data_IF_231536982360
#
_entry.id   IF_231536982360
#
_cell.length_a   1.000
_cell.length_b   1.000
_cell.length_c   1.000
_cell.angle_alpha   90.00
_cell.angle_beta   90.00
_cell.angle_gamma   90.00
#
_symmetry.space_group_name_H-M   'P 1'
#
loop_
_entity.id
_entity.type
_entity.pdbx_description
1 polymer ?
#
# COMPACT_ATOMS: atom_id res chain seq x y z
N UNK A 1 4.11 -0.76 -11.26
CA UNK A 1 4.58 -1.47 -9.91
C UNK A 1 3.02 -1.86 -9.51
N UNK A 2 2.63 -2.84 -9.19
CA UNK A 2 0.87 -2.50 -8.45
C UNK A 2 0.48 -4.12 -8.62
N UNK A 3 1.09 -4.94 -8.56
CA UNK A 3 0.32 -6.77 -8.41
C UNK A 3 1.72 -7.53 -7.15
N UNK A 4 2.34 -7.38 -6.80
CA UNK A 4 3.00 -7.64 -5.82
C UNK A 4 2.33 -8.18 -4.35
N UNK A 5 1.26 -7.33 -4.00
CA UNK A 5 0.79 -7.61 -3.26
C UNK A 5 -0.55 -8.24 -3.68
N UNK A 6 -1.09 -8.16 -4.34
CA UNK A 6 -2.15 -9.39 -5.09
C UNK A 6 -1.32 -10.44 -5.42
N UNK A 7 -0.35 -10.70 -6.21
CA UNK A 7 0.25 -11.99 -6.12
C UNK A 7 0.35 -12.97 -4.88
N UNK A 8 1.15 -11.88 -3.63
CA UNK A 8 1.14 -12.78 -2.40
C UNK A 8 -0.52 -12.82 -2.23
N UNK A 9 -1.27 -12.37 -2.39
CA UNK A 9 -2.56 -12.24 -1.38
C UNK A 9 -2.90 -13.76 -2.29
N UNK A 10 -2.82 -13.92 -3.51
CA UNK A 10 -3.37 -15.32 -4.12
C UNK A 10 -2.55 -16.20 -3.78
N UNK A 11 -1.32 -15.94 -3.73
CA UNK A 11 -0.37 -17.29 -2.97
C UNK A 11 -0.99 -17.68 -1.22
N UNK A 12 -1.72 -16.77 -0.63
CA UNK A 12 -1.84 -16.59 0.69
C UNK A 12 -3.21 -17.34 0.55
N UNK A 13 -4.17 -17.24 -0.47
CA UNK A 13 -5.30 -17.85 -0.50
C UNK A 13 -5.11 -19.40 -0.55
N UNK A 14 -4.48 -20.34 -0.90
CA UNK A 14 -3.66 -21.47 -1.60
C UNK A 14 -5.12 -22.49 -2.13
N UNK A 15 -5.83 -23.22 -1.40
CA UNK A 15 -6.82 -23.70 -2.18
C UNK A 15 -8.15 -23.10 -1.87
N UNK A 16 -8.16 -22.21 -0.47
CA UNK A 16 -9.51 -21.14 -0.65
C UNK A 16 -9.91 -20.51 -1.98
N UNK A 17 -11.25 -20.67 -1.91
CA UNK A 17 -12.38 -20.54 -3.00
C UNK A 17 -12.86 -18.33 -2.74
N UNK A 18 -12.78 -18.33 -1.62
CA UNK A 18 -13.49 -17.14 -0.99
C UNK A 18 -12.43 -17.10 0.46
N UNK A 19 -12.52 -15.75 0.64
CA UNK A 19 -12.38 -15.25 2.25
C UNK A 19 -12.74 -14.33 2.48
N UNK A 20 -12.87 -13.42 3.70
CA UNK A 20 -13.80 -12.78 4.52
C UNK A 20 -12.44 -11.68 4.14
N UNK A 21 -11.51 -11.49 4.29
CA UNK A 21 -10.55 -9.92 4.21
C UNK A 21 -9.49 -10.67 3.67
N UNK A 22 -8.82 -9.14 2.91
CA UNK A 22 -7.29 -9.50 2.67
C UNK A 22 -6.96 -8.22 3.35
N UNK A 23 -5.11 -7.92 3.94
CA UNK A 23 -4.43 -7.04 4.54
C UNK A 23 -3.55 -6.77 3.66
N UNK A 24 -2.71 -5.85 3.37
CA UNK A 24 -1.76 -5.86 2.40
C UNK A 24 -0.83 -4.36 3.09
N UNK A 25 0.04 -4.97 3.78
CA UNK A 25 1.22 -4.06 4.90
C UNK A 25 2.39 -3.77 4.07
N UNK A 26 2.15 -2.72 3.61
CA UNK A 26 4.15 -2.41 2.72
C UNK A 26 4.85 -1.15 4.28
N UNK A 27 5.85 -2.08 4.27
CA UNK A 27 6.97 -1.64 4.53
C UNK A 27 8.26 -0.72 3.90
N UNK A 28 8.09 0.32 3.85
CA UNK A 28 9.03 0.94 3.02
C UNK A 28 10.29 1.12 4.34
N UNK A 29 11.64 1.75 4.08
CA UNK A 29 12.51 2.44 4.69
C UNK A 29 12.48 3.38 4.68
N UNK A 30 12.24 4.45 3.39
CA UNK A 30 11.91 5.43 3.06
C UNK A 30 11.48 5.79 1.92
N UNK A 31 10.63 6.75 1.20
CA UNK A 31 9.92 6.68 0.16
C UNK A 31 10.69 7.67 -0.86
N UNK A 32 12.08 8.00 -1.52
CA UNK A 32 12.05 9.34 -1.79
C UNK A 32 11.53 9.01 -3.46
N UNK A 33 9.79 10.27 -3.96
CA UNK A 33 9.49 9.99 -4.95
C UNK A 33 10.15 10.35 -6.09
N UNK A 34 10.43 9.73 -7.07
CA UNK A 34 10.76 9.92 -8.76
C UNK A 34 9.75 11.28 -9.33
N UNK A 35 10.41 12.27 -10.18
CA UNK A 35 9.40 13.42 -10.48
C UNK A 35 8.10 13.15 -11.12
N UNK A 36 7.96 11.44 -11.72
CA UNK A 36 6.77 10.99 -12.27
C UNK A 36 5.93 10.06 -10.90
N UNK A 37 6.54 9.84 -9.95
CA UNK A 37 5.68 9.84 -8.57
C UNK A 37 4.72 10.78 -7.98
N UNK A 38 5.58 12.08 -8.19
CA UNK A 38 5.13 13.29 -8.07
C UNK A 38 4.00 13.59 -8.44
N UNK A 39 3.80 13.50 -9.98
CA UNK A 39 3.17 13.98 -11.10
C UNK A 39 2.20 13.26 -11.21
N UNK A 40 2.34 11.97 -10.88
CA UNK A 40 0.73 10.86 -10.97
C UNK A 40 0.04 11.02 -9.38
N UNK A 41 1.00 10.96 -8.63
CA UNK A 41 0.18 11.73 -7.19
C UNK A 41 -0.53 13.22 -7.02
N UNK A 42 -0.05 13.84 -7.74
CA UNK A 42 -0.71 14.79 -7.84
C UNK A 42 -2.10 15.48 -8.73
N UNK A 43 -1.79 14.20 -9.74
CA UNK A 43 -3.29 14.05 -10.43
C UNK A 43 -4.36 13.27 -10.06
N UNK A 44 -3.58 12.30 -9.13
CA UNK A 44 -4.53 11.08 -8.06
C UNK A 44 -5.43 11.93 -7.29
N UNK A 45 -4.35 13.04 -6.33
CA UNK A 45 -5.46 13.57 -5.38
C UNK A 45 -6.06 14.28 -6.16
N UNK A 46 -5.81 15.53 -7.03
CA UNK A 46 -7.02 16.15 -7.91
C UNK A 46 -8.30 15.42 -7.96
N UNK A 47 -7.99 14.11 -8.53
CA UNK A 47 -9.20 13.09 -9.08
C UNK A 47 -9.90 12.72 -7.60
N UNK A 48 -9.45 12.72 -6.85
CA UNK A 48 -10.41 12.19 -5.52
C UNK A 48 -10.46 13.49 -4.73
N UNK A 49 -10.20 14.73 -5.04
CA UNK A 49 -10.32 15.87 -3.88
C UNK A 49 -10.12 15.21 -2.37
N UNK A 50 -11.08 15.85 -1.38
CA UNK A 50 -10.72 15.61 -0.24
C UNK A 50 -11.25 14.03 0.28
N UNK A 51 -11.30 13.33 -0.89
CA UNK A 51 -11.86 11.90 -0.54
C UNK A 51 -10.61 10.52 -0.56
N UNK A 52 -10.75 10.03 1.00
CA UNK A 52 -10.03 8.70 0.42
C UNK A 52 -11.11 7.39 -0.02
N UNK A 53 -10.70 6.62 -0.57
CA UNK A 53 -11.59 5.26 -1.17
C UNK A 53 -10.91 3.92 -0.01
N UNK A 54 -11.95 3.47 0.19
CA UNK A 54 -11.86 1.96 0.44
C UNK A 54 -13.10 1.10 0.20
N UNK A 55 -12.46 -0.14 -0.20
CA UNK A 55 -13.20 -1.25 -0.64
C UNK A 55 -13.35 -2.45 0.52
N UNK A 56 -15.13 -2.21 0.75
CA UNK A 56 -15.29 -2.97 1.76
C UNK A 56 -17.04 -3.63 1.48
N UNK A 57 -17.37 -5.11 1.85
CA UNK A 57 -18.60 -5.50 1.61
C UNK A 57 -18.59 -5.78 -0.22
N UNK A 58 -17.43 -5.35 -0.47
CA UNK A 58 -17.37 -5.51 -2.20
C UNK A 58 -18.42 -4.36 -2.97
N UNK A 59 -17.79 -3.57 -2.54
CA UNK A 59 -17.96 -2.34 -2.50
C UNK A 59 -17.68 -0.89 -2.49
N UNK A 60 -16.99 0.13 -3.16
CA UNK A 60 -16.45 1.21 -3.09
C UNK A 60 -16.92 2.58 -2.41
N UNK A 61 -16.51 2.80 -1.29
CA UNK A 61 -16.66 3.75 -0.08
C UNK A 61 -16.09 5.23 -0.54
N UNK A 62 -16.62 5.99 -0.54
CA UNK A 62 -16.09 7.50 -0.76
C UNK A 62 -15.86 8.05 1.13
N UNK A 63 -14.96 8.23 1.42
CA UNK A 63 -14.37 8.70 2.95
C UNK A 63 -13.71 10.03 3.04
N UNK A 64 -14.17 11.01 3.97
CA UNK A 64 -13.72 12.36 3.92
C UNK A 64 -12.74 12.57 5.81
N UNK A 65 -13.07 11.42 6.53
CA UNK A 65 -12.70 10.59 7.64
C UNK A 65 -10.85 10.83 7.59
N UNK A 66 -10.32 11.06 8.54
CA UNK A 66 -8.67 10.76 8.28
C UNK A 66 -8.76 8.88 8.33
N UNK A 67 -7.48 8.92 7.79
CA UNK A 67 -6.87 7.52 7.30
C UNK A 67 -6.67 6.83 8.81
N UNK A 68 -6.98 5.87 9.22
CA UNK A 68 -6.61 4.66 10.50
C UNK A 68 -5.34 5.04 10.49
N UNK A 69 -4.62 5.52 12.09
CA UNK A 69 -2.98 5.04 12.12
C UNK A 69 -3.11 3.92 12.96
N UNK A 70 -2.10 3.18 12.54
CA UNK A 70 -2.32 2.10 13.38
C UNK A 70 -0.66 1.46 14.00
N UNK A 71 -0.54 0.30 14.48
CA UNK A 71 0.41 -0.74 14.72
C UNK A 71 0.48 -2.01 13.62
N UNK A 72 1.30 -1.83 12.76
CA UNK A 72 1.32 -3.13 12.21
C UNK A 72 2.91 -4.44 12.66
N UNK A 73 3.22 -5.51 12.95
CA UNK A 73 4.42 -6.42 13.45
C UNK A 73 4.59 -7.30 11.96
N UNK A 74 5.48 -6.15 11.28
CA UNK A 74 5.68 -7.13 9.79
C UNK A 74 6.94 -8.01 10.68
N UNK A 75 6.91 -9.31 9.29
CA UNK A 75 8.41 -10.19 9.83
C UNK A 75 9.56 -9.74 10.01
N UNK A 76 10.45 -10.10 11.07
CA UNK A 76 11.70 -9.92 10.92
C UNK A 76 12.37 -9.79 9.74
N UNK A 77 13.89 -9.26 9.68
CA UNK A 77 13.93 -7.89 10.60
C UNK A 77 13.08 -6.45 10.85
N UNK A 78 12.21 -6.36 10.00
CA UNK A 78 11.25 -4.91 9.95
C UNK A 78 10.92 -4.68 11.44
N UNK A 79 9.94 -6.05 12.21
CA UNK A 79 9.37 -6.34 13.05
C UNK A 79 8.24 -4.55 13.62
N UNK A 80 7.94 -4.18 14.75
CA UNK A 80 6.90 -3.27 14.76
C UNK A 80 6.92 -1.61 13.94
N UNK A 81 6.01 -1.85 12.92
CA UNK A 81 5.80 -0.17 12.52
C UNK A 81 4.59 0.23 12.71
N UNK A 82 4.49 1.87 12.53
CA UNK A 82 3.05 2.50 12.55
C UNK A 82 3.34 2.52 10.98
N UNK A 83 2.07 2.10 11.10
CA UNK A 83 1.42 2.33 9.27
C UNK A 83 0.45 2.98 9.50
N UNK A 84 -0.29 3.95 8.02
CA UNK A 84 -1.71 4.60 7.86
C UNK A 84 -2.35 3.39 6.61
N UNK A 85 -3.59 3.14 7.39
CA UNK A 85 -4.49 1.85 7.24
C UNK A 85 -5.06 2.72 5.59
N UNK A 86 -5.77 1.56 4.49
CA UNK A 86 -6.33 2.53 3.55
C UNK A 86 -5.72 3.31 2.94
N UNK A 87 -4.64 3.41 2.88
CA UNK A 87 -3.23 3.86 1.79
C UNK A 87 -3.33 3.40 0.35
N UNK A 88 -4.08 3.79 -0.24
CA UNK A 88 -4.87 2.70 -1.48
C UNK A 88 -3.68 2.38 -2.24
N UNK A 89 -3.40 1.32 -2.23
CA UNK A 89 -2.42 0.46 -3.88
C UNK A 89 -3.02 0.25 -4.62
N UNK A 90 -2.97 -0.71 -5.83
CA UNK A 90 -3.54 -1.00 -6.69
C UNK A 90 -3.94 -2.66 -6.63
N UNK A 91 -3.47 -3.26 -5.59
CA UNK A 91 -3.77 -4.31 -4.74
C UNK A 91 -5.45 -3.94 -4.66
N UNK A 92 -6.01 -3.18 -3.97
CA UNK A 92 -7.51 -3.14 -3.45
C UNK A 92 -8.07 -3.11 -4.93
N UNK A 93 -7.72 -2.60 -6.34
CA UNK A 93 -8.50 -2.66 -7.21
C UNK A 93 -8.32 -4.49 -8.29
N UNK A 94 -6.96 -4.41 -8.25
CA UNK A 94 -6.60 -6.02 -8.25
C UNK A 94 -7.41 -6.95 -7.78
N UNK A 95 -7.31 -7.53 -6.23
CA UNK A 95 -7.36 -8.60 -5.85
C UNK A 95 -9.17 -9.24 -6.03
N UNK A 96 -9.77 -7.86 -5.87
CA UNK A 96 -11.09 -8.09 -6.56
C UNK A 96 -11.60 -8.67 -7.59
N UNK A 97 -10.57 -8.52 -8.85
CA UNK A 97 -11.37 -8.77 -9.99
C UNK A 97 -10.99 -10.42 -10.20
N UNK A 98 -10.36 -10.82 -9.00
CA UNK A 98 -10.23 -12.85 -9.76
C UNK A 98 -10.45 -13.51 -8.56
N UNK A 99 -10.31 -12.54 -7.00
CA UNK A 99 -10.53 -13.12 -5.79
C UNK A 99 -11.79 -13.03 -5.55
N UNK A 100 -12.72 -13.82 -4.72
CA UNK A 100 -13.87 -14.09 -4.09
C UNK A 100 -13.16 -13.42 -2.44
N UNK A 101 -12.81 -11.75 -2.47
CA UNK A 101 -12.75 -11.27 -0.97
C UNK A 101 -13.65 -9.96 -1.17
N UNK A 102 -14.55 -9.95 -0.22
CA UNK A 102 -15.42 -8.74 0.07
C UNK A 102 -14.51 -7.39 0.89
N UNK A 103 -13.36 -7.79 1.71
CA UNK A 103 -13.27 -6.40 2.35
C UNK A 103 -11.43 -6.58 1.70
N UNK A 104 -11.06 -5.76 1.01
CA UNK A 104 -9.22 -5.57 0.69
C UNK A 104 -8.60 -4.45 1.46
N UNK A 105 -7.68 -4.61 1.95
CA UNK A 105 -7.34 -3.24 3.00
C UNK A 105 -5.86 -3.32 2.80
N UNK A 106 -5.31 -1.84 2.81
CA UNK A 106 -3.46 -1.78 2.14
C UNK A 106 -3.01 -0.96 3.13
N UNK A 107 -1.97 -0.58 3.77
CA UNK A 107 -1.02 -0.01 4.76
C UNK A 107 -0.01 0.39 3.98
N UNK A 108 0.48 1.58 4.19
CA UNK A 108 1.50 1.97 4.14
C UNK A 108 2.45 2.51 5.72
N UNK A 109 3.81 2.27 5.78
CA UNK A 109 4.80 2.75 6.63
C UNK A 109 4.16 4.33 6.97
N UNK A 110 4.22 4.42 7.70
CA UNK A 110 3.66 5.97 8.24
C UNK A 110 4.94 7.02 7.76
N UNK A 111 6.23 6.70 7.72
CA UNK A 111 7.53 7.36 7.95
C UNK A 111 7.15 7.23 5.44
N UNK A 112 7.49 6.22 4.76
CA UNK A 112 6.99 6.27 3.69
C UNK A 112 5.75 7.13 3.08
N UNK A 113 4.93 6.51 3.62
CA UNK A 113 3.78 8.08 3.64
C UNK A 113 3.56 9.68 3.72
N UNK A 114 4.52 9.96 4.80
CA UNK A 114 5.13 11.22 4.79
C UNK A 114 6.08 11.73 3.80
N UNK A 115 7.27 10.63 3.61
CA UNK A 115 8.04 11.33 2.45
C UNK A 115 7.89 11.39 1.06
N UNK A 116 6.55 10.91 0.55
CA UNK A 116 5.61 10.33 -0.27
C UNK A 116 5.01 11.93 -0.60
N UNK A 117 4.36 12.56 0.27
CA UNK A 117 3.57 14.03 0.19
C UNK A 117 4.51 15.09 0.76
N UNK A 118 5.79 14.86 1.17
CA UNK A 118 6.46 16.14 1.47
C UNK A 118 7.84 16.35 0.07
N UNK A 119 7.20 17.65 0.43
CA UNK A 119 8.29 19.05 -0.46
C UNK A 119 9.99 18.55 -0.55
N UNK A 120 9.88 18.68 0.76
CA UNK A 120 11.45 18.52 1.16
C UNK A 120 11.99 17.21 0.85
N UNK A 121 11.21 16.13 0.46
CA UNK A 121 11.71 14.76 0.57
C UNK A 121 12.74 14.72 -1.15
N UNK A 122 13.81 14.61 -1.00
CA UNK A 122 14.98 14.28 -2.13
C UNK A 122 14.04 12.87 -3.19
N UNK A 123 14.67 13.61 -3.96
CA UNK A 123 14.30 12.26 -5.57
C UNK A 123 15.30 11.02 -5.03
N UNK A 124 15.04 9.96 -5.68
CA UNK A 124 15.67 9.17 -5.20
C UNK A 124 17.08 9.19 -5.72
N UNK A 125 18.87 8.59 -4.95
CA UNK A 125 19.39 8.47 -5.34
C UNK A 125 19.96 7.37 -5.85
N UNK A 126 21.08 6.93 -6.77
CA UNK A 126 21.85 5.85 -6.96
C UNK A 126 22.68 5.17 -5.70
N UNK A 127 22.71 4.21 -5.48
CA UNK A 127 23.51 4.22 -4.36
C UNK A 127 24.61 3.31 -5.27
N UNK A 128 24.55 2.51 -5.79
CA UNK A 128 25.47 2.26 -6.50
C UNK A 128 25.67 2.35 -8.28
N UNK A 129 26.40 1.80 -9.27
CA UNK A 129 26.71 2.17 -10.61
C UNK A 129 25.73 1.46 -11.28
N UNK A 130 24.68 0.61 -10.68
CA UNK A 130 23.08 0.22 -11.55
C UNK A 130 22.29 0.82 -11.39
N UNK A 131 22.59 2.06 -10.33
CA UNK A 131 21.36 3.25 -10.33
C UNK A 131 20.13 2.41 -9.77
N UNK A 132 19.96 1.37 -8.83
CA UNK A 132 19.42 1.22 -7.58
C UNK A 132 19.44 2.05 -6.04
N UNK A 133 18.38 2.39 -5.89
CA UNK A 133 18.59 3.43 -4.63
C UNK A 133 18.54 2.71 -3.34
N UNK A 134 19.00 2.59 -2.36
CA UNK A 134 19.41 2.12 -0.98
C UNK A 134 17.80 1.61 -0.47
N UNK A 135 16.99 2.30 -0.80
CA UNK A 135 15.52 2.24 -0.30
C UNK A 135 14.93 0.78 -0.03
N UNK A 136 14.93 -0.09 1.22
CA UNK A 136 14.59 -1.12 0.95
C UNK A 136 12.32 -1.83 0.57
N UNK A 137 12.27 -2.39 0.89
CA UNK A 137 10.37 -3.21 1.09
C UNK A 137 10.24 -4.18 1.54
N UNK A 138 9.80 -4.26 2.17
CA UNK A 138 8.53 -5.26 2.57
C UNK A 138 7.10 -5.78 2.57
N UNK A 139 6.45 -6.49 1.70
CA UNK A 139 5.09 -6.82 1.79
C UNK A 139 4.59 -8.04 2.57
N UNK A 140 3.65 -7.71 3.49
CA UNK A 140 3.11 -8.12 4.00
C UNK A 140 1.58 -9.08 4.00
N UNK A 141 1.61 -9.86 3.70
CA UNK A 141 -0.09 -10.26 2.54
C UNK A 141 -0.34 -11.17 3.69
N UNK A 142 -1.94 -10.78 4.36
CA UNK A 142 -2.32 -11.74 5.45
C UNK A 142 -4.22 -11.90 4.70
N UNK A 143 -4.63 -13.17 4.68
CA UNK A 143 -5.93 -13.30 3.99
C UNK A 143 -6.37 -13.81 5.24
N UNK A 144 -8.04 -14.04 5.70
CA UNK A 144 -8.69 -14.50 6.68
C UNK A 144 -9.85 -14.44 6.44
N UNK A 145 -10.08 -15.35 6.54
CA UNK A 145 -11.82 -16.36 6.39
C UNK A 145 -12.92 -16.30 7.93
#
# INVERSE_FOLDING_TARGET
>A
FGGLGDLLVTAAMGDWTEADEAHIAYALSSWHPTAGTRLSGAVSRERRGDHRLRYRGGKWERRTDAAPALEWTFPEPVGRRPVIGEFTMADVVTVPQHLVIPDVTTYMSAEAARDVVSPDTQAPAAADESGRSDQTFLVDAVVRS
#
